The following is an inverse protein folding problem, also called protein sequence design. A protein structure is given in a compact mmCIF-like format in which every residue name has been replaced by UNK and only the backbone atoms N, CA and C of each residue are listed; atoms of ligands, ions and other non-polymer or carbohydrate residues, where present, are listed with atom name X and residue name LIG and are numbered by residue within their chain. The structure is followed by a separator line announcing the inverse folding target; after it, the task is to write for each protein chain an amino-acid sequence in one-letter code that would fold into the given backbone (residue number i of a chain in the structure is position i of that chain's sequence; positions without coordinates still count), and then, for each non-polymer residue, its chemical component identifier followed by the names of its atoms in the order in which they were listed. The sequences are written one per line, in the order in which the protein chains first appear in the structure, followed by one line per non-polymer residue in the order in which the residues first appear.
data_IF_638026766556
#
_entry.id   IF_638026766556
#
_cell.length_a   1.000
_cell.length_b   1.000
_cell.length_c   1.000
_cell.angle_alpha   90.00
_cell.angle_beta   90.00
_cell.angle_gamma   90.00
#
_symmetry.space_group_name_H-M   'P 1'
#
loop_
_entity.id
_entity.type
_entity.pdbx_description
1 polymer ?
#
# COMPACT_ATOMS: atom_id res chain seq x y z
N UNK A 1 -1.37 6.08 7.36
CA UNK A 1 -1.65 4.86 6.57
C UNK A 1 -3.04 4.95 6.19
N UNK A 2 -3.82 5.48 5.21
CA UNK A 2 -5.58 4.94 5.40
C UNK A 2 -5.27 3.82 4.06
N UNK A 3 -7.12 3.40 4.12
CA UNK A 3 -7.56 1.87 3.39
C UNK A 3 -8.54 3.07 2.74
N UNK A 4 -7.87 3.22 1.23
CA UNK A 4 -8.72 4.36 0.50
C UNK A 4 -9.67 3.34 -0.23
N UNK A 5 -9.44 1.95 -0.95
CA UNK A 5 -10.07 1.02 -1.24
C UNK A 5 -10.04 -0.39 -1.52
N UNK A 6 -10.08 -1.67 -1.61
CA UNK A 6 -10.13 -2.65 -2.36
C UNK A 6 -11.41 -3.41 -2.89
N UNK A 7 -10.63 -3.75 -3.92
CA UNK A 7 -11.15 -4.13 -5.60
C UNK A 7 -10.50 -5.64 -5.41
N UNK A 8 -12.02 -6.19 -5.75
CA UNK A 8 -11.20 -8.00 -5.61
C UNK A 8 -11.48 -8.23 -6.70
N UNK A 9 -10.84 -9.19 -7.61
CA UNK A 9 -10.70 -10.13 -8.56
C UNK A 9 -10.44 -9.16 -9.61
N UNK A 10 -10.06 -7.95 -9.44
CA UNK A 10 -9.41 -6.88 -10.45
C UNK A 10 -7.67 -7.92 -11.42
N UNK A 11 -7.21 -8.55 -10.77
CA UNK A 11 -6.26 -8.69 -12.30
C UNK A 11 -6.47 -10.35 -12.15
N UNK A 12 -6.50 -10.90 -13.89
CA UNK A 12 -6.40 -12.06 -13.55
C UNK A 12 -4.81 -12.61 -14.18
N UNK A 13 -3.95 -13.32 -13.89
CA UNK A 13 -2.95 -13.90 -14.37
C UNK A 13 -3.01 -15.05 -13.64
N UNK A 14 -2.10 -16.14 -14.64
CA UNK A 14 -2.22 -17.61 -14.72
C UNK A 14 -3.05 -18.05 -13.98
N UNK A 15 -4.35 -18.16 -14.44
CA UNK A 15 -5.70 -18.64 -13.50
C UNK A 15 -5.65 -18.26 -12.30
N UNK A 16 -5.24 -17.27 -12.00
CA UNK A 16 -5.42 -16.77 -10.08
C UNK A 16 -5.79 -15.25 -10.55
N UNK A 17 -6.71 -15.21 -9.81
CA UNK A 17 -7.43 -13.99 -9.61
C UNK A 17 -6.67 -12.93 -8.38
N UNK A 18 -6.05 -11.67 -8.55
CA UNK A 18 -5.62 -11.09 -7.56
C UNK A 18 -6.33 -9.72 -7.03
N UNK A 19 -6.67 -9.68 -6.12
CA UNK A 19 -7.45 -8.20 -5.47
C UNK A 19 -6.18 -7.06 -5.46
N UNK A 20 -6.75 -5.84 -5.90
CA UNK A 20 -6.10 -4.97 -5.86
C UNK A 20 -6.26 -4.04 -4.44
N UNK A 21 -5.37 -4.02 -3.81
CA UNK A 21 -5.50 -2.61 -2.72
C UNK A 21 -4.67 -1.41 -2.60
N UNK A 22 -6.02 -0.26 -3.08
CA UNK A 22 -5.48 1.17 -2.66
C UNK A 22 -5.21 1.58 -1.41
N UNK A 23 -4.25 2.01 -1.02
CA UNK A 23 -3.62 2.58 -0.31
C UNK A 23 -2.85 3.92 0.06
N UNK A 24 -3.82 4.75 0.46
CA UNK A 24 -2.71 6.65 0.77
C UNK A 24 -2.08 6.49 1.97
N UNK A 25 -1.00 6.74 1.70
CA UNK A 25 -0.40 7.44 2.90
C UNK A 25 0.15 9.06 2.73
N UNK A 26 0.23 10.00 3.59
CA UNK A 26 0.54 11.41 3.71
C UNK A 26 2.25 11.23 3.64
N UNK A 27 3.18 12.23 2.50
CA UNK A 27 3.83 12.36 2.12
C UNK A 27 4.73 12.66 3.64
N UNK A 28 4.84 13.93 4.71
CA UNK A 28 4.99 13.90 5.91
C UNK A 28 4.75 12.38 7.00
N UNK A 29 4.25 11.36 6.83
CA UNK A 29 4.04 10.74 7.59
C UNK A 29 5.26 9.68 7.38
N UNK A 30 5.58 9.38 5.82
CA UNK A 30 6.39 8.87 5.20
C UNK A 30 7.80 8.74 4.89
N UNK A 31 7.90 10.44 5.10
CA UNK A 31 9.81 10.99 5.85
C UNK A 31 9.78 10.86 7.11
N UNK A 32 9.14 11.12 8.32
CA UNK A 32 8.30 10.48 9.56
C UNK A 32 9.06 9.34 10.05
N UNK A 33 8.44 8.43 8.98
CA UNK A 33 8.56 7.15 9.18
C UNK A 33 10.18 6.60 8.83
N UNK A 34 10.69 7.36 7.76
CA UNK A 34 12.35 7.60 7.41
C UNK A 34 13.22 7.56 8.29
N UNK A 35 13.29 8.53 8.92
CA UNK A 35 13.95 9.23 9.89
C UNK A 35 13.89 8.18 11.11
N UNK A 36 13.03 7.45 11.36
CA UNK A 36 13.13 6.40 12.73
C UNK A 36 14.35 5.12 11.90
N UNK A 37 14.18 5.15 10.68
CA UNK A 37 15.39 3.92 10.56
C UNK A 37 15.99 4.03 10.00
N UNK A 38 16.79 5.46 9.94
CA UNK A 38 18.23 5.51 10.02
C UNK A 38 18.62 6.21 11.00
N UNK A 39 18.70 6.04 12.03
CA UNK A 39 18.94 6.06 13.55
C UNK A 39 19.44 4.73 14.49
N UNK A 40 19.29 3.50 13.57
CA UNK A 40 19.36 2.44 14.30
C UNK A 40 21.30 2.08 13.99
#
# INVERSE_FOLDING_TARGET
MQLEANIRKVRYYEGVYYDSIRMGMLREEWDAQKECFITE
#
